data_IF_265875498740
#
_entry.id   IF_265875498740
#
_cell.length_a   1.000
_cell.length_b   1.000
_cell.length_c   1.000
_cell.angle_alpha   90.00
_cell.angle_beta   90.00
_cell.angle_gamma   90.00
#
_symmetry.space_group_name_H-M   'P 1'
#
loop_
_entity.id
_entity.type
_entity.pdbx_description
1 polymer ?
#
# COMPACT_ATOMS: atom_id res chain seq x y z
N UNK A 1 8.45 -14.33 10.78
CA UNK A 1 7.34 -13.94 10.41
C UNK A 1 8.03 -12.19 10.97
N UNK A 2 8.24 -11.51 9.56
CA UNK A 2 8.82 -10.21 10.38
C UNK A 2 7.25 -9.65 9.86
N UNK A 3 7.14 -9.01 10.74
CA UNK A 3 6.31 -7.90 10.35
C UNK A 3 6.51 -6.74 9.83
N UNK A 4 6.73 -6.23 8.85
CA UNK A 4 7.49 -5.38 7.94
C UNK A 4 7.63 -3.51 8.75
N UNK A 5 6.83 -3.32 10.12
CA UNK A 5 7.03 -2.59 10.54
C UNK A 5 5.68 -1.44 10.04
N UNK A 6 4.59 -1.66 9.45
CA UNK A 6 4.17 -1.24 8.74
C UNK A 6 2.96 -0.22 9.54
N UNK A 7 3.15 1.45 9.75
CA UNK A 7 2.73 1.88 11.14
C UNK A 7 0.65 2.22 10.00
N UNK A 8 0.03 2.86 10.80
CA UNK A 8 -1.02 3.18 10.31
C UNK A 8 -0.92 4.41 9.39
N UNK A 9 0.04 5.38 10.00
CA UNK A 9 1.09 6.71 9.49
C UNK A 9 1.08 6.39 7.77
N UNK A 10 1.98 5.40 7.49
CA UNK A 10 2.61 4.91 6.17
C UNK A 10 0.99 4.39 5.43
N UNK A 11 0.41 3.79 5.82
CA UNK A 11 -0.67 3.54 5.28
C UNK A 11 -1.76 4.80 4.66
N UNK A 12 -1.87 5.48 5.73
CA UNK A 12 -2.80 6.60 5.72
C UNK A 12 -1.66 7.72 4.43
N UNK A 13 -0.42 7.62 5.00
CA UNK A 13 0.08 8.07 3.83
C UNK A 13 0.66 7.67 1.98
N UNK A 14 -0.15 6.35 2.05
CA UNK A 14 -0.41 5.88 0.68
C UNK A 14 -1.73 5.98 0.26
N UNK A 15 -2.81 6.31 0.84
CA UNK A 15 -3.78 6.95 0.80
C UNK A 15 -4.18 8.36 -0.18
N UNK A 16 -3.78 8.98 1.03
CA UNK A 16 -3.70 10.53 0.87
C UNK A 16 -2.87 10.92 -0.37
N UNK A 17 -1.56 10.34 -1.02
CA UNK A 17 -0.79 10.95 -1.89
C UNK A 17 0.30 9.58 -2.32
N UNK A 18 -0.69 8.59 -3.19
CA UNK A 18 0.18 7.60 -3.87
C UNK A 18 0.67 7.85 -5.03
N UNK A 19 2.15 7.31 -5.32
CA UNK A 19 2.44 7.08 -6.78
C UNK A 19 1.80 6.51 -8.13
N UNK A 20 0.75 5.59 -7.74
CA UNK A 20 -0.14 5.10 -8.41
C UNK A 20 -1.29 4.54 -7.86
N UNK A 21 -2.00 4.37 -8.24
CA UNK A 21 -3.70 3.79 -8.02
C UNK A 21 -4.16 2.54 -9.27
N UNK A 22 -4.83 1.51 -8.46
CA UNK A 22 -4.94 0.75 -9.67
C UNK A 22 -6.33 0.29 -8.99
N UNK A 23 -7.28 -0.97 -9.34
CA UNK A 23 -8.62 -1.20 -9.50
C UNK A 23 -8.83 -2.73 -9.39
N UNK A 24 -8.89 -3.67 -8.94
CA UNK A 24 -9.53 -5.05 -8.91
C UNK A 24 -11.06 -5.29 -8.65
N UNK A 25 -11.41 -5.35 -9.70
CA UNK A 25 -13.71 -5.00 -9.35
C UNK A 25 -13.88 -4.16 -8.26
N UNK A 26 -13.92 -4.61 -6.97
CA UNK A 26 -14.67 -4.02 -5.85
C UNK A 26 -13.34 -2.80 -4.99
N UNK A 27 -12.25 -3.68 -5.32
CA UNK A 27 -10.87 -3.14 -4.45
C UNK A 27 -10.31 -2.29 -5.68
N UNK A 28 -10.01 -1.20 -4.27
CA UNK A 28 -9.15 -0.52 -4.80
C UNK A 28 -7.14 -0.81 -4.07
N UNK A 29 -6.40 -0.35 -5.05
CA UNK A 29 -4.81 -0.74 -4.75
C UNK A 29 -4.32 0.76 -5.09
N UNK A 30 -3.78 1.16 -3.78
CA UNK A 30 -2.95 2.21 -3.92
C UNK A 30 -0.97 1.67 -3.64
N UNK A 31 -0.16 2.58 -4.55
CA UNK A 31 0.76 2.16 -4.20
C UNK A 31 2.37 3.41 -3.82
N UNK A 32 2.38 3.39 -3.29
CA UNK A 32 3.65 4.60 -2.52
C UNK A 32 5.22 4.08 -1.97
N UNK A 33 6.20 4.76 -2.66
CA UNK A 33 7.39 4.44 -2.45
C UNK A 33 7.58 5.24 -1.45
N UNK A 34 8.40 4.75 -0.39
CA UNK A 34 9.31 5.33 0.63
C UNK A 34 10.55 4.86 0.99
N UNK A 35 11.41 6.33 0.58
CA UNK A 35 12.43 6.68 0.72
C UNK A 35 13.57 5.83 1.97
N UNK A 36 14.44 4.62 1.99
CA UNK A 36 15.15 4.51 2.93
C UNK A 36 13.74 3.38 3.77
N UNK A 37 12.52 3.06 3.54
CA UNK A 37 11.52 2.19 4.41
C UNK A 37 11.37 0.88 3.49
N UNK A 38 11.05 -0.33 3.82
CA UNK A 38 10.70 -1.20 3.16
C UNK A 38 11.84 -1.52 1.97
N UNK A 39 13.23 -1.42 2.47
CA UNK A 39 14.10 -1.92 1.55
C UNK A 39 14.02 -1.24 -0.01
N UNK A 40 13.24 0.15 0.26
CA UNK A 40 13.41 1.04 -1.23
C UNK A 40 12.04 0.33 -1.96
N UNK A 41 11.24 -0.65 -1.50
CA UNK A 41 10.29 -1.45 -2.24
C UNK A 41 9.07 -0.15 -1.98
N UNK A 42 8.31 0.10 -3.32
CA UNK A 42 6.97 0.33 -2.88
C UNK A 42 5.97 -0.68 -1.58
N UNK A 43 5.21 0.35 -0.99
CA UNK A 43 3.85 -0.20 0.07
C UNK A 43 2.94 -0.83 -0.78
N UNK A 44 2.12 -1.55 -0.78
CA UNK A 44 1.15 -1.74 -1.65
C UNK A 44 0.31 -1.64 -0.68
N UNK A 45 -1.42 -0.69 -0.79
CA UNK A 45 -2.37 -1.14 0.38
C UNK A 45 -3.62 -1.32 -0.70
N UNK A 46 -4.33 -2.30 -0.27
CA UNK A 46 -5.42 -3.19 -1.03
C UNK A 46 -6.51 -2.73 0.11
N UNK A 47 -7.53 -1.80 -0.42
CA UNK A 47 -9.21 -1.58 0.23
C UNK A 47 -10.06 -1.36 -0.79
N UNK A 48 -11.03 -1.14 0.13
CA UNK A 48 -12.40 -0.92 -0.54
C UNK A 48 -13.23 -0.08 0.38
N UNK A 49 -13.88 0.66 -0.44
CA UNK A 49 -14.73 1.84 -0.37
C UNK A 49 -16.27 1.28 0.02
N UNK A 50 -16.52 1.32 1.26
CA UNK A 50 -18.17 1.39 1.57
C UNK A 50 -18.74 2.11 2.26
N UNK A 51 -18.99 1.76 3.03
CA UNK A 51 -19.33 2.98 4.25
C UNK A 51 -18.13 3.82 4.65
N UNK A 52 -17.22 2.88 4.90
CA UNK A 52 -15.82 3.79 5.65
C UNK A 52 -14.96 2.91 4.76
N UNK A 53 -13.39 3.63 4.70
CA UNK A 53 -12.61 2.71 3.97
C UNK A 53 -12.12 1.64 4.78
N UNK A 54 -11.96 0.57 4.19
CA UNK A 54 -11.59 -0.35 4.92
C UNK A 54 -10.50 -0.92 4.21
N UNK A 55 -9.34 -1.23 5.04
CA UNK A 55 -7.94 -1.58 4.39
C UNK A 55 -7.95 -3.38 4.42
N UNK A 56 -7.88 -3.88 3.43
CA UNK A 56 -8.18 -5.56 3.41
C UNK A 56 -6.63 -5.80 3.57
N UNK A 57 -5.33 -5.26 3.05
CA UNK A 57 -4.25 -6.03 3.21
C UNK A 57 -3.05 -4.67 3.32
N UNK A 58 -1.90 -4.63 3.22
CA UNK A 58 -0.87 -3.85 3.33
C UNK A 58 0.59 -4.64 3.44
N UNK A 59 1.32 -4.20 2.07
CA UNK A 59 2.58 -5.07 2.39
C UNK A 59 3.27 -4.38 1.38
N UNK A 60 4.59 -4.92 1.49
CA UNK A 60 5.55 -4.01 0.59
C UNK A 60 5.84 -5.14 -0.60
N UNK A 61 5.91 -4.87 -2.02
CA UNK A 61 6.31 -5.39 -3.04
C UNK A 61 7.48 -5.54 -2.87
N UNK A 62 7.93 -7.04 -3.29
CA UNK A 62 9.44 -6.92 -3.58
C UNK A 62 10.12 -6.69 -4.65
N UNK A 63 11.10 -5.84 -5.21
CA UNK A 63 11.22 -5.48 -6.28
C UNK A 63 11.09 -5.88 -7.38
N UNK A 64 11.17 -7.47 -7.78
CA UNK A 64 11.42 -7.83 -9.06
C UNK A 64 9.52 -7.57 -9.08
N UNK A 65 8.54 -7.17 -8.58
CA UNK A 65 7.17 -7.26 -8.80
C UNK A 65 6.86 -5.82 -9.19
N UNK A 66 7.47 -4.67 -8.93
CA UNK A 66 7.16 -3.35 -9.49
C UNK A 66 7.65 -2.52 -10.89
N UNK A 67 8.16 -3.66 -11.58
CA UNK A 67 8.84 -3.47 -13.10
C UNK A 67 7.81 -3.56 -13.77
#
# INVERSE_FOLDING_TARGET
MRLYGITVADIEQVLSDPDRRDQEGRYLIAYRQFFRRFGNAPLKVVYAIEEDTVIVTAYPLKETFWR
#
